data_IF_622523064309
#
_entry.id   IF_622523064309
#
_cell.length_a   1.000
_cell.length_b   1.000
_cell.length_c   1.000
_cell.angle_alpha   90.00
_cell.angle_beta   90.00
_cell.angle_gamma   90.00
#
_symmetry.space_group_name_H-M   'P 1'
#
loop_
_entity.id
_entity.type
_entity.pdbx_description
1 polymer ?
#
# COMPACT_ATOMS: atom_id res chain seq x y z
N UNK A 1 28.16 14.60 -6.93
CA UNK A 1 26.88 13.60 -7.06
C UNK A 1 25.57 14.69 -7.54
N UNK A 2 24.79 14.34 -8.43
CA UNK A 2 23.25 15.08 -8.72
C UNK A 2 22.87 14.45 -7.48
N UNK A 3 21.82 15.57 -6.76
CA UNK A 3 20.93 15.18 -5.58
C UNK A 3 19.91 14.43 -6.21
N UNK A 4 20.01 12.63 -5.98
CA UNK A 4 18.98 11.75 -6.44
C UNK A 4 17.28 12.50 -5.56
N UNK A 5 17.46 13.36 -4.90
CA UNK A 5 15.64 14.31 -5.04
C UNK A 5 15.50 15.27 -5.55
N UNK A 6 16.33 15.49 -6.67
CA UNK A 6 15.85 16.35 -7.93
C UNK A 6 15.23 15.62 -9.29
N UNK A 7 14.91 14.25 -9.05
CA UNK A 7 14.32 13.44 -10.08
C UNK A 7 13.08 13.25 -9.49
N UNK A 8 12.43 13.18 -10.40
CA UNK A 8 10.90 12.96 -10.84
C UNK A 8 10.44 11.44 -10.49
N UNK A 9 9.79 10.88 -9.48
CA UNK A 9 9.67 9.40 -8.70
C UNK A 9 8.05 9.14 -9.52
N UNK A 10 8.20 8.36 -10.43
CA UNK A 10 6.98 7.66 -10.51
C UNK A 10 5.69 6.49 -9.45
N UNK A 11 4.61 7.08 -9.14
CA UNK A 11 4.18 6.17 -7.91
C UNK A 11 2.93 5.35 -8.78
N UNK A 12 3.02 4.70 -9.76
CA UNK A 12 1.78 4.29 -10.37
C UNK A 12 1.07 5.22 -10.83
N UNK A 13 -0.49 5.28 -10.19
CA UNK A 13 -1.47 7.08 -11.27
C UNK A 13 -0.94 7.96 -11.03
N UNK A 14 -0.10 8.33 -9.93
CA UNK A 14 0.34 9.21 -9.43
C UNK A 14 1.76 9.78 -9.79
N UNK A 15 2.41 10.93 -9.43
CA UNK A 15 3.87 11.18 -9.78
C UNK A 15 4.14 12.12 -8.98
N UNK A 16 5.09 11.89 -7.88
CA UNK A 16 6.39 12.84 -7.37
C UNK A 16 7.22 14.07 -7.95
N UNK A 17 6.75 15.34 -8.00
CA UNK A 17 7.36 16.36 -8.34
C UNK A 17 8.20 16.89 -7.66
N UNK A 18 9.43 17.43 -7.29
CA UNK A 18 10.10 18.07 -6.80
C UNK A 18 10.06 19.49 -6.74
N UNK A 19 9.26 20.26 -5.59
CA UNK A 19 8.62 21.57 -5.93
C UNK A 19 10.57 22.51 -5.96
N UNK A 20 10.22 24.19 -6.04
CA UNK A 20 11.17 24.91 -6.05
C UNK A 20 11.77 25.06 -4.90
N UNK A 21 10.77 24.66 -3.83
CA UNK A 21 11.46 24.87 -2.50
C UNK A 21 11.81 23.71 -1.96
N UNK A 22 13.18 23.73 -1.58
CA UNK A 22 14.18 22.72 -0.94
C UNK A 22 13.55 21.63 0.06
N UNK A 23 13.29 20.76 -0.41
CA UNK A 23 13.00 19.10 0.03
C UNK A 23 11.38 19.21 0.47
N UNK A 24 10.54 19.95 -0.45
CA UNK A 24 9.09 19.73 -0.89
C UNK A 24 9.08 18.91 -2.44
N UNK A 25 7.68 18.22 -2.20
CA UNK A 25 7.10 17.37 -3.22
C UNK A 25 5.73 17.35 -3.28
N UNK A 26 5.65 17.49 -4.78
CA UNK A 26 3.58 17.78 -5.11
C UNK A 26 3.54 16.00 -5.88
N UNK A 27 2.21 15.65 -5.44
CA UNK A 27 1.80 14.77 -6.08
C UNK A 27 1.06 14.59 -7.03
N UNK A 28 1.47 14.81 -8.27
CA UNK A 28 0.28 15.12 -9.87
C UNK A 28 -0.05 13.92 -10.35
N UNK A 29 -1.02 13.55 -10.06
CA UNK A 29 -1.57 13.17 -11.59
C UNK A 29 -0.82 12.39 -13.01
N UNK A 30 -0.72 11.11 -13.41
CA UNK A 30 -0.13 11.11 -14.66
C UNK A 30 -1.10 11.39 -15.60
N UNK A 31 -0.77 12.47 -17.06
CA UNK A 31 -1.93 12.79 -17.85
C UNK A 31 -2.46 12.20 -18.23
N UNK A 32 -2.50 10.80 -18.52
CA UNK A 32 -3.22 9.69 -18.92
C UNK A 32 -4.51 9.37 -18.25
N UNK A 33 -4.43 9.65 -16.38
CA UNK A 33 -5.77 8.84 -16.00
C UNK A 33 -6.70 9.93 -16.31
N UNK A 34 -6.65 11.15 -16.33
CA UNK A 34 -7.91 12.27 -16.37
C UNK A 34 -7.43 12.71 -15.26
N UNK A 35 -7.60 12.49 -13.84
CA UNK A 35 -7.21 12.47 -12.58
C UNK A 35 -7.28 13.83 -12.10
N UNK A 36 -8.42 14.49 -10.96
CA UNK A 36 -8.11 15.85 -10.75
C UNK A 36 -6.91 15.85 -9.69
N UNK A 37 -5.83 16.90 -10.17
CA UNK A 37 -4.65 17.02 -9.62
C UNK A 37 -4.89 17.44 -7.80
N UNK A 38 -4.01 16.28 -7.13
CA UNK A 38 -4.24 16.30 -6.40
C UNK A 38 -3.97 17.74 -5.04
N UNK A 39 -2.80 17.88 -5.88
CA UNK A 39 -2.43 19.51 -5.40
C UNK A 39 -1.33 18.97 -4.11
N UNK A 40 -1.61 18.06 -3.59
CA UNK A 40 -0.70 17.87 -2.19
C UNK A 40 0.77 17.92 -2.01
N UNK A 41 1.24 19.07 -1.40
CA UNK A 41 2.78 19.07 -1.21
C UNK A 41 3.07 18.88 0.26
N UNK A 42 4.01 18.02 0.26
CA UNK A 42 4.14 17.64 1.47
C UNK A 42 5.92 17.46 1.51
N UNK A 43 6.66 17.58 2.81
CA UNK A 43 8.40 16.89 2.42
C UNK A 43 8.76 16.05 2.21
N UNK A 44 9.76 15.96 2.32
CA UNK A 44 10.30 14.50 1.55
C UNK A 44 10.26 13.04 3.01
N UNK A 45 10.11 13.77 4.21
CA UNK A 45 10.12 12.66 5.76
C UNK A 45 8.63 12.68 5.53
N UNK A 46 7.61 13.20 5.45
CA UNK A 46 6.34 12.98 5.37
C UNK A 46 5.85 11.96 4.38
N UNK A 47 6.37 12.45 3.07
CA UNK A 47 5.63 10.92 2.18
C UNK A 47 6.86 9.68 2.06
N UNK A 48 7.94 9.51 3.21
CA UNK A 48 8.17 8.69 3.76
C UNK A 48 7.65 7.52 4.62
N UNK A 49 7.20 8.62 5.72
CA UNK A 49 5.99 7.95 6.17
C UNK A 49 4.79 7.56 6.17
N UNK A 50 4.33 7.93 5.29
CA UNK A 50 3.06 7.66 4.21
C UNK A 50 3.31 6.38 3.88
N UNK A 51 4.72 6.16 3.25
CA UNK A 51 5.02 4.94 2.06
C UNK A 51 4.70 3.87 3.53
N UNK A 52 5.80 4.10 4.38
CA UNK A 52 5.72 2.72 5.76
C UNK A 52 4.30 2.71 5.98
N UNK A 53 3.10 3.64 6.79
CA UNK A 53 2.08 3.82 6.64
C UNK A 53 1.48 2.41 5.81
N UNK A 54 1.57 2.85 5.00
CA UNK A 54 0.93 2.21 3.53
C UNK A 54 1.03 0.84 3.60
N UNK A 55 2.06 0.17 3.45
CA UNK A 55 2.95 -0.79 3.51
C UNK A 55 2.45 -1.94 4.97
N UNK A 56 2.75 -1.06 5.97
CA UNK A 56 1.84 -1.72 7.37
C UNK A 56 0.57 -2.08 6.86
N UNK A 57 -0.13 -1.11 5.93
CA UNK A 57 -2.36 -1.26 5.88
C UNK A 57 -2.05 -2.78 5.16
N UNK A 58 -1.40 -2.80 4.00
CA UNK A 58 -1.15 -4.10 3.25
C UNK A 58 -0.84 -5.40 4.42
N UNK A 59 0.51 -5.15 4.64
CA UNK A 59 0.97 -6.31 5.63
C UNK A 59 -0.77 -6.93 6.76
N UNK A 60 -1.75 -6.01 7.31
CA UNK A 60 -2.52 -6.74 8.19
C UNK A 60 -3.63 -6.85 7.49
N UNK A 61 -4.06 -5.98 5.94
CA UNK A 61 -4.74 -6.73 5.16
C UNK A 61 -4.35 -8.26 4.85
N UNK A 62 -3.44 -8.40 4.12
CA UNK A 62 -2.79 -9.68 3.99
C UNK A 62 -3.04 -10.94 5.49
N UNK A 63 -2.59 -10.32 6.50
CA UNK A 63 -3.03 -11.01 7.72
C UNK A 63 -4.29 -11.33 7.86
N UNK A 64 -5.54 -10.65 7.75
CA UNK A 64 -6.80 -10.79 7.94
C UNK A 64 -7.46 -11.71 6.69
N UNK A 65 -6.75 -11.89 5.14
CA UNK A 65 -7.35 -12.12 4.28
C UNK A 65 -6.62 -14.12 4.96
N UNK A 66 -5.43 -14.27 5.16
CA UNK A 66 -4.69 -15.40 5.85
C UNK A 66 -5.63 -15.93 6.90
N UNK A 67 -6.35 -15.27 7.48
CA UNK A 67 -7.09 -15.72 8.61
C UNK A 67 -8.37 -16.19 8.28
N UNK A 68 -9.17 -15.33 7.03
CA UNK A 68 -10.29 -15.75 6.57
C UNK A 68 -10.36 -16.77 5.88
N UNK A 69 -8.93 -17.17 4.66
CA UNK A 69 -8.53 -18.68 4.09
C UNK A 69 -8.61 -19.86 5.36
N UNK A 70 -7.85 -19.62 6.31
CA UNK A 70 -7.84 -20.33 7.60
C UNK A 70 -9.20 -20.96 7.88
N UNK A 71 -9.97 -19.56 7.90
CA UNK A 71 -11.59 -20.13 8.89
C UNK A 71 -12.04 -21.08 7.70
N UNK A 72 -12.29 -20.89 6.32
CA UNK A 72 -12.64 -20.97 5.28
C UNK A 72 -12.25 -22.79 5.12
N UNK A 73 -11.06 -22.75 5.41
CA UNK A 73 -10.04 -24.31 5.22
C UNK A 73 -10.56 -24.69 6.62
N UNK A 74 -11.05 -24.23 7.47
CA UNK A 74 -11.49 -25.21 8.97
C UNK A 74 -12.98 -25.32 8.85
N UNK A 75 -13.70 -25.13 8.24
CA UNK A 75 -15.02 -25.16 8.54
C UNK A 75 -15.46 -26.01 6.86
N UNK A 76 -14.44 -25.58 5.97
CA UNK A 76 -14.58 -26.53 5.13
C UNK A 76 -14.40 -28.13 5.54
N UNK A 77 -12.82 -28.55 6.36
CA UNK A 77 -12.32 -29.54 7.19
C UNK A 77 -13.90 -30.29 7.85
N UNK A 78 -13.88 -29.42 9.05
CA UNK A 78 -14.84 -29.71 9.69
C UNK A 78 -16.41 -30.31 8.91
N UNK A 79 -16.41 -29.99 7.62
CA UNK A 79 -17.34 -30.37 7.36
C UNK A 79 -17.64 -31.87 6.42
N UNK A 80 -16.71 -32.28 6.43
CA UNK A 80 -15.90 -33.67 5.55
C UNK A 80 -16.40 -34.86 6.30
N UNK A 81 -17.13 -35.53 5.89
CA UNK A 81 -17.97 -36.65 6.50
C UNK A 81 -17.02 -37.60 7.04
N UNK A 82 -15.93 -37.82 6.53
CA UNK A 82 -14.65 -38.48 7.11
C UNK A 82 -13.90 -37.70 8.22
N UNK A 83 -14.45 -37.06 8.69
CA UNK A 83 -13.76 -36.00 9.60
C UNK A 83 -13.92 -37.02 11.24
N UNK A 84 -12.64 -37.34 11.39
CA UNK A 84 -12.68 -38.35 13.03
C UNK A 84 -12.60 -36.82 13.86
N UNK A 85 -13.29 -37.15 15.01
CA UNK A 85 -12.94 -36.28 16.30
C UNK A 85 -11.83 -37.11 17.50
N UNK A 86 -11.03 -36.94 17.52
CA UNK A 86 -9.91 -37.52 18.50
C UNK A 86 -10.16 -37.13 19.92
N UNK A 87 -11.59 -36.84 20.47
CA UNK A 87 -11.91 -36.84 21.64
C UNK A 87 -13.04 -37.22 21.35
N UNK A 88 -13.78 -37.87 20.66
CA UNK A 88 -15.27 -38.51 20.88
C UNK A 88 -14.92 -40.12 21.12
#
# INVERSE_FOLDING_TARGET
MPDPRAFRIDVGPFRLEPTPDVGTWTAVPREADGGVASGITAAWSDWVAFAEKVRRADELWREREARGDAWDEGFSAARDAAATNPYR
#
